data_IF_430430262040
#
_entry.id   IF_430430262040
#
_cell.length_a   1.000
_cell.length_b   1.000
_cell.length_c   1.000
_cell.angle_alpha   90.00
_cell.angle_beta   90.00
_cell.angle_gamma   90.00
#
_symmetry.space_group_name_H-M   'P 1'
#
loop_
_entity.id
_entity.type
_entity.pdbx_description
1 polymer ?
#
# COMPACT_ATOMS: atom_id res chain seq x y z
N UNK A 1 30.21 -8.71 26.37
CA UNK A 1 29.65 -8.86 24.90
C UNK A 1 28.29 -7.75 25.48
N UNK A 2 27.70 -6.61 24.53
CA UNK A 2 26.61 -5.71 25.08
C UNK A 2 26.24 -5.91 23.58
N UNK A 3 24.84 -7.03 23.70
CA UNK A 3 23.51 -6.68 22.69
C UNK A 3 22.92 -6.11 22.74
N UNK A 4 23.41 -4.75 22.21
CA UNK A 4 22.81 -3.91 20.96
C UNK A 4 21.44 -4.25 20.88
N UNK A 5 20.39 -4.51 21.38
CA UNK A 5 19.14 -4.41 20.42
C UNK A 5 18.70 -3.37 19.92
N UNK A 6 19.42 -3.25 18.73
CA UNK A 6 18.97 -2.20 17.41
C UNK A 6 17.51 -2.13 17.60
N UNK A 7 16.98 -1.52 18.20
CA UNK A 7 15.57 -0.88 18.10
C UNK A 7 15.10 -0.89 16.66
N UNK A 8 14.75 -2.45 16.25
CA UNK A 8 14.35 -1.98 14.28
C UNK A 8 13.60 -0.21 13.56
N UNK A 9 14.84 0.26 12.93
CA UNK A 9 14.53 1.53 12.31
C UNK A 9 12.82 1.10 11.79
N UNK A 10 11.84 1.57 12.37
CA UNK A 10 10.58 1.71 12.14
C UNK A 10 10.42 3.41 11.19
N UNK A 11 10.37 3.10 10.00
CA UNK A 11 10.34 3.65 8.66
C UNK A 11 9.21 4.42 8.53
N UNK A 12 8.55 5.53 8.63
CA UNK A 12 7.22 5.99 7.92
C UNK A 12 7.25 5.71 6.25
N UNK A 13 6.40 5.35 5.79
CA UNK A 13 6.32 5.17 4.54
C UNK A 13 4.55 5.92 4.05
N UNK A 14 4.37 6.72 3.59
CA UNK A 14 3.31 7.18 2.92
C UNK A 14 3.11 6.46 1.79
N UNK A 15 1.65 6.39 1.87
CA UNK A 15 0.85 4.96 1.06
C UNK A 15 -0.26 5.50 0.52
N UNK A 16 -0.12 5.54 -0.69
CA UNK A 16 -1.49 5.80 -1.41
C UNK A 16 -2.12 4.71 -2.54
N UNK A 17 -3.49 4.48 -2.33
CA UNK A 17 -4.22 3.62 -2.55
C UNK A 17 -5.05 4.15 -4.04
N UNK A 18 -5.02 3.35 -5.30
CA UNK A 18 -5.42 3.82 -6.01
C UNK A 18 -5.91 2.29 -6.71
N UNK A 19 -7.54 2.67 -6.89
CA UNK A 19 -8.91 1.28 -7.26
C UNK A 19 -9.19 1.71 -8.42
N UNK A 20 -9.96 0.62 -9.53
CA UNK A 20 -10.09 0.98 -10.02
C UNK A 20 -12.18 1.54 -9.59
N UNK A 21 -12.71 2.33 -10.42
CA UNK A 21 -14.39 2.45 -9.76
C UNK A 21 -15.27 0.96 -9.48
N UNK A 22 -14.89 0.23 -10.82
CA UNK A 22 -15.67 -1.52 -10.48
C UNK A 22 -14.90 -2.83 -10.11
N UNK A 23 -15.23 -3.40 -9.98
CA UNK A 23 -14.39 -4.95 -9.86
C UNK A 23 -13.82 -5.19 -11.20
N UNK A 24 -13.02 -6.11 -11.31
CA UNK A 24 -12.44 -6.88 -12.53
C UNK A 24 -11.98 -5.72 -13.55
N UNK A 25 -12.30 -3.93 -13.25
CA UNK A 25 -11.56 -3.49 -14.49
C UNK A 25 -10.10 -3.29 -14.42
N UNK A 26 -9.70 -3.13 -15.95
CA UNK A 26 -8.31 -2.77 -15.71
C UNK A 26 -7.28 -1.38 -15.85
N UNK A 27 -8.32 -0.87 -15.75
CA UNK A 27 -7.47 0.51 -15.89
C UNK A 27 -8.62 1.61 -15.70
N UNK A 28 -8.15 2.58 -15.33
CA UNK A 28 -9.01 3.78 -14.58
C UNK A 28 -9.03 3.85 -13.30
N UNK A 29 -7.50 3.49 -12.64
CA UNK A 29 -7.47 3.37 -11.44
C UNK A 29 -7.29 5.19 -11.10
N UNK A 30 -8.49 5.37 -9.73
CA UNK A 30 -8.50 6.60 -9.13
C UNK A 30 -7.85 6.82 -7.99
N UNK A 31 -7.29 7.61 -7.39
CA UNK A 31 -6.55 7.98 -5.70
C UNK A 31 -7.99 7.31 -4.66
N UNK A 32 -7.79 6.48 -3.90
CA UNK A 32 -9.12 6.42 -2.68
C UNK A 32 -8.66 6.80 -1.37
N UNK A 33 -7.47 6.82 -1.16
CA UNK A 33 -6.72 6.96 0.04
C UNK A 33 -5.70 7.84 -0.24
N UNK A 34 -5.21 8.44 0.71
CA UNK A 34 -3.82 8.57 1.39
C UNK A 34 -3.52 8.53 2.76
N UNK A 35 -2.48 7.68 2.90
CA UNK A 35 -2.48 7.53 4.64
C UNK A 35 -0.60 7.26 5.16
N UNK A 36 -0.66 7.42 5.88
CA UNK A 36 0.73 6.61 6.26
C UNK A 36 0.83 5.44 7.38
N UNK A 37 2.00 4.84 6.81
CA UNK A 37 2.14 3.30 7.67
C UNK A 37 3.55 3.25 8.10
N UNK A 38 3.52 2.75 9.42
CA UNK A 38 5.25 2.36 9.61
C UNK A 38 5.70 1.31 10.00
N UNK A 39 6.49 0.90 9.28
CA UNK A 39 7.30 -0.58 9.03
C UNK A 39 8.33 -0.84 8.67
N UNK A 40 9.15 -1.40 8.76
CA UNK A 40 10.59 -1.70 8.96
C UNK A 40 10.79 -1.88 7.50
N UNK A 41 10.23 -2.22 6.54
CA UNK A 41 10.49 -2.88 4.81
C UNK A 41 8.89 -2.30 4.17
N UNK A 42 9.54 -2.06 2.92
CA UNK A 42 8.47 -2.52 1.96
C UNK A 42 7.36 -3.37 2.03
N UNK A 43 8.34 -4.52 2.07
CA UNK A 43 7.00 -5.68 2.14
C UNK A 43 6.20 -6.13 3.17
N UNK A 44 6.97 -5.40 5.05
CA UNK A 44 5.35 -5.13 5.70
C UNK A 44 4.71 -4.08 5.38
N UNK A 45 5.48 -3.29 5.08
CA UNK A 45 4.49 -1.89 4.68
C UNK A 45 3.21 -2.41 3.57
N UNK A 46 3.30 -3.52 2.70
CA UNK A 46 2.56 -3.68 2.04
C UNK A 46 1.65 -4.86 2.75
N UNK A 47 2.17 -5.89 3.42
CA UNK A 47 1.32 -6.55 4.43
C UNK A 47 -0.03 -5.65 5.51
N UNK A 48 0.74 -4.55 6.26
CA UNK A 48 0.26 -3.57 7.01
C UNK A 48 -0.80 -2.77 6.29
N UNK A 49 -0.24 -2.51 5.01
CA UNK A 49 -1.49 -2.17 4.25
C UNK A 49 -2.64 -3.20 3.91
N UNK A 50 -1.88 -4.18 3.58
CA UNK A 50 -3.45 -5.34 2.99
C UNK A 50 -4.00 -5.73 4.32
N UNK A 51 -3.44 -5.49 5.62
CA UNK A 51 -4.60 -6.02 6.76
C UNK A 51 -5.16 -4.91 6.68
N UNK A 52 -4.49 -3.47 7.15
CA UNK A 52 -5.90 -2.41 7.54
C UNK A 52 -6.73 -2.07 6.55
N UNK A 53 -6.50 -2.34 5.28
CA UNK A 53 -7.74 -1.89 4.41
C UNK A 53 -8.52 -3.03 3.88
N UNK A 54 -8.34 -4.15 4.42
CA UNK A 54 -9.37 -5.81 4.53
C UNK A 54 -9.76 -6.25 5.35
N UNK A 55 -9.52 -5.61 6.57
CA UNK A 55 -10.13 -5.86 8.01
C UNK A 55 -11.02 -4.63 8.46
N UNK A 56 -12.76 -5.21 8.39
CA UNK A 56 -13.65 -4.02 8.71
C UNK A 56 -13.25 -3.08 9.68
N UNK A 57 -12.81 -3.66 10.85
CA UNK A 57 -12.78 -2.50 12.17
C UNK A 57 -11.66 -1.69 11.92
N UNK A 58 -10.47 -2.07 10.64
CA UNK A 58 -9.49 -1.89 10.95
C UNK A 58 -9.19 -0.29 9.81
N UNK A 59 -10.68 -0.60 9.22
CA UNK A 59 -10.45 0.40 7.99
C UNK A 59 -10.80 2.00 8.40
N UNK A 60 -10.26 2.79 7.83
CA UNK A 60 -10.58 4.12 8.47
C UNK A 60 -11.85 5.12 7.87
N UNK A 61 -12.66 5.53 8.54
CA UNK A 61 -13.77 5.90 8.54
C UNK A 61 -13.80 7.06 7.08
N UNK A 62 -13.12 7.47 7.26
CA UNK A 62 -12.87 8.32 6.00
C UNK A 62 -12.64 7.61 4.62
N UNK A 63 -12.16 6.42 4.87
CA UNK A 63 -11.89 5.47 3.59
C UNK A 63 -13.18 5.76 2.75
N UNK A 64 -12.87 5.99 1.41
CA UNK A 64 -14.02 5.87 0.13
C UNK A 64 -13.75 4.70 -1.02
N UNK A 65 -12.42 3.87 0.00
CA UNK A 65 -12.17 2.68 -1.16
C UNK A 65 -13.76 1.60 -0.72
N UNK A 66 -13.27 0.32 -2.12
CA UNK A 66 -13.36 -1.32 -1.40
C UNK A 66 -12.87 -2.15 -0.67
N UNK A 67 -12.73 -3.13 -0.36
CA UNK A 67 -11.66 -3.66 0.43
C UNK A 67 -10.49 -3.94 -1.11
N UNK A 68 -9.30 -4.04 -0.62
CA UNK A 68 -8.17 -4.42 -1.34
C UNK A 68 -8.14 -5.58 -1.86
N UNK A 69 -8.29 -5.64 -3.67
CA UNK A 69 -8.74 -6.27 -4.62
C UNK A 69 -7.73 -6.86 -5.50
N UNK A 70 -7.48 -7.94 -6.34
CA UNK A 70 -6.39 -8.07 -7.27
C UNK A 70 -6.94 -6.86 -8.44
N UNK A 71 -5.82 -6.20 -8.90
CA UNK A 71 -5.76 -5.12 -10.18
C UNK A 71 -5.52 -3.75 -9.28
N UNK A 72 -5.77 -3.50 -7.19
CA UNK A 72 -5.69 -2.36 -6.86
C UNK A 72 -3.88 -2.32 -6.94
N UNK A 73 -4.06 -0.83 -6.97
CA UNK A 73 -2.63 -0.82 -6.78
C UNK A 73 -1.89 0.38 -5.36
N UNK A 74 -1.22 0.15 -5.21
CA UNK A 74 -0.45 0.73 -3.84
C UNK A 74 1.01 1.33 -3.89
N UNK A 75 0.66 2.60 -3.99
CA UNK A 75 1.97 3.89 -3.94
C UNK A 75 2.80 3.43 -2.63
N UNK A 76 4.16 3.45 -2.44
CA UNK A 76 4.55 3.65 -1.34
C UNK A 76 6.10 4.76 -2.06
N UNK A 77 5.65 5.68 -1.09
CA UNK A 77 6.82 7.04 -1.57
C UNK A 77 7.46 6.95 0.38
N UNK A 78 8.66 6.72 -0.26
CA UNK A 78 9.69 7.14 0.78
C UNK A 78 10.33 8.13 0.63
N UNK A 79 9.77 9.44 0.52
CA UNK A 79 10.64 10.58 0.42
C UNK A 79 12.25 10.65 -0.17
N UNK A 80 13.15 10.67 -0.03
CA UNK A 80 14.63 10.34 -0.47
C UNK A 80 14.47 8.75 -1.14
N UNK A 81 13.85 8.17 -0.93
CA UNK A 81 13.87 6.85 -1.41
C UNK A 81 13.23 6.20 -2.70
N UNK A 82 12.67 7.66 -2.94
CA UNK A 82 11.58 7.77 -4.41
C UNK A 82 10.38 6.85 -3.75
N UNK A 83 9.60 7.07 -4.89
CA UNK A 83 8.61 6.44 -5.35
C UNK A 83 8.28 4.64 -6.06
N UNK A 84 7.49 3.92 -5.08
CA UNK A 84 7.74 2.98 -5.89
C UNK A 84 6.12 2.44 -5.78
N UNK A 85 5.67 1.62 -7.14
CA UNK A 85 4.91 0.81 -7.04
C UNK A 85 4.15 -0.09 -7.30
N UNK A 86 2.57 -0.95 -6.57
CA UNK A 86 2.95 -2.42 -6.54
C UNK A 86 1.48 -2.33 -7.03
N UNK A 87 1.33 -3.41 -7.62
CA UNK A 87 -0.32 -3.95 -8.35
C UNK A 87 -0.78 -5.46 -7.51
N UNK A 88 -1.51 -5.25 -6.55
CA UNK A 88 -1.88 -6.61 -6.26
C UNK A 88 -2.89 -7.46 -7.37
N UNK A 89 -1.99 -8.67 -7.31
CA UNK A 89 -1.91 -9.60 -8.26
C UNK A 89 -2.20 -10.97 -8.02
N UNK A 90 -2.94 -12.42 -8.40
CA UNK A 90 -3.21 -13.29 -7.70
C UNK A 90 -1.29 -13.94 -7.20
N UNK A 91 -1.14 -14.61 -6.33
CA UNK A 91 0.09 -14.04 -5.65
C UNK A 91 0.82 -13.44 -5.13
N UNK A 92 -0.05 -12.02 -4.80
CA UNK A 92 0.40 -11.03 -4.13
C UNK A 92 0.91 -9.84 -4.51
N UNK A 93 1.76 -9.29 -3.62
CA UNK A 93 2.26 -7.86 -4.70
C UNK A 93 3.31 -7.80 -5.34
N UNK A 94 2.93 -7.34 -6.43
CA UNK A 94 4.23 -7.02 -8.04
C UNK A 94 5.04 -5.93 -7.94
N UNK A 95 5.60 -5.38 -8.16
CA UNK A 95 6.67 -3.69 -8.35
C UNK A 95 6.46 -3.79 -9.74
N UNK A 96 5.50 -2.57 -9.94
CA UNK A 96 5.46 -1.86 -11.48
C UNK A 96 5.67 -1.04 -11.85
N UNK A 97 6.00 -0.49 -13.05
CA UNK A 97 6.88 0.75 -13.53
C UNK A 97 5.91 1.46 -13.98
N UNK A 98 4.81 1.39 -13.96
CA UNK A 98 3.99 2.39 -14.84
C UNK A 98 2.32 2.15 -14.44
N UNK A 99 1.74 3.13 -14.03
CA UNK A 99 -0.06 3.34 -13.89
C UNK A 99 0.07 3.98 -14.90
N UNK A 100 -1.61 4.01 -15.30
CA UNK A 100 -2.26 4.74 -15.85
C UNK A 100 -3.57 5.19 -15.10
N UNK A 101 -3.32 6.70 -14.51
CA UNK A 101 -4.57 7.59 -14.00
C UNK A 101 -5.30 7.69 -14.55
N UNK A 102 -6.96 8.25 -14.02
CA UNK A 102 -7.63 8.88 -14.85
C UNK A 102 -8.09 10.09 -14.29
#
# INVERSE_FOLDING_TARGET
>A
MIKVLIKRACTQYDVTIFQTPKYRENKGHKEVFRTTISANSRVQCLEETFSRFNVTDRIPADYQGRFLSTGDIVLIDQGRGGQHYYQLKPGGWFPINRIVLL
#
